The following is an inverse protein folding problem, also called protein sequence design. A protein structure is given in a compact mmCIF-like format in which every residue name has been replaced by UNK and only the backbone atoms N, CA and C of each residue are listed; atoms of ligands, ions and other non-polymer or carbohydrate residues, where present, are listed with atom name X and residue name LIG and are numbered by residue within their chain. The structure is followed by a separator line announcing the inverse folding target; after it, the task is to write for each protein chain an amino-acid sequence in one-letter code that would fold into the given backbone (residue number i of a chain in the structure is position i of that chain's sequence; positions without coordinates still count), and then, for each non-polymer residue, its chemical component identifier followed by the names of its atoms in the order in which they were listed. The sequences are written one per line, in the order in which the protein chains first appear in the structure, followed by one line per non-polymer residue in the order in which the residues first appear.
data_IF_301799690276
#
_entry.id   IF_301799690276
#
_cell.length_a   1.000
_cell.length_b   1.000
_cell.length_c   1.000
_cell.angle_alpha   90.00
_cell.angle_beta   90.00
_cell.angle_gamma   90.00
#
_symmetry.space_group_name_H-M   'P 1'
#
loop_
_entity.id
_entity.type
_entity.pdbx_description
1 polymer ?
#
# COMPACT_ATOMS: atom_id res chain seq x y z
N UNK A 1 -0.47 -5.80 30.49
CA UNK A 1 1.06 -5.64 30.11
C UNK A 1 1.84 -6.94 29.95
N UNK A 2 1.89 -7.51 28.50
CA UNK A 2 2.56 -8.46 28.46
C UNK A 2 4.25 -8.43 27.91
N UNK A 3 4.73 -9.19 29.04
CA UNK A 3 5.77 -9.95 28.28
C UNK A 3 5.99 -10.45 26.69
N UNK A 4 6.88 -9.21 26.14
CA UNK A 4 6.71 -9.55 24.23
C UNK A 4 7.73 -10.84 24.32
N UNK A 5 7.44 -11.77 23.36
CA UNK A 5 8.67 -12.50 22.61
C UNK A 5 9.32 -11.92 22.10
N UNK A 6 9.76 -10.55 21.96
CA UNK A 6 10.83 -9.98 21.49
C UNK A 6 11.34 -8.85 22.36
N UNK A 7 11.56 -9.30 23.93
CA UNK A 7 11.97 -8.68 24.96
C UNK A 7 12.04 -7.46 25.33
N UNK A 8 10.46 -7.13 25.62
CA UNK A 8 10.02 -6.09 26.46
C UNK A 8 8.69 -5.65 26.19
N UNK A 9 7.97 -4.36 27.22
CA UNK A 9 6.43 -4.50 27.41
C UNK A 9 5.68 -3.71 26.30
N UNK A 10 5.02 -4.95 25.86
CA UNK A 10 4.07 -4.89 24.67
C UNK A 10 2.45 -4.17 25.25
N UNK A 11 1.58 -3.68 25.01
CA UNK A 11 0.41 -3.04 25.17
C UNK A 11 -0.41 -3.94 24.29
N UNK A 12 -1.26 -4.40 24.50
CA UNK A 12 -2.34 -5.20 23.52
C UNK A 12 -3.50 -4.47 24.45
N UNK A 13 -4.09 -3.97 23.37
CA UNK A 13 -5.61 -3.28 23.67
C UNK A 13 -6.42 -3.16 22.79
N UNK A 14 -7.89 -4.15 23.57
CA UNK A 14 -8.69 -4.34 22.46
C UNK A 14 -9.64 -3.63 22.30
N UNK A 15 -9.88 -2.98 21.26
CA UNK A 15 -10.77 -1.92 20.38
C UNK A 15 -11.94 -2.21 20.52
N UNK A 16 -12.38 -3.47 19.79
CA UNK A 16 -13.66 -4.64 19.58
C UNK A 16 -13.55 -5.47 19.39
N UNK A 17 -14.63 -6.45 19.11
CA UNK A 17 -14.97 -7.59 19.50
C UNK A 17 -13.85 -8.27 18.31
N UNK A 18 -13.57 -7.38 17.34
CA UNK A 18 -12.49 -7.82 16.00
C UNK A 18 -11.10 -7.62 15.97
N UNK A 19 -10.85 -6.70 16.90
CA UNK A 19 -9.31 -5.64 16.71
C UNK A 19 -8.99 -5.06 18.16
N UNK A 20 -7.53 -5.01 17.65
CA UNK A 20 -6.84 -4.79 18.35
C UNK A 20 -5.67 -4.13 18.65
N UNK A 21 -5.05 -3.09 19.19
CA UNK A 21 -4.18 -2.15 19.49
C UNK A 21 -2.84 -2.78 20.18
N UNK A 22 -1.93 -2.41 19.17
CA UNK A 22 -0.47 -3.20 19.51
C UNK A 22 0.23 -1.85 19.83
N UNK A 23 0.55 -1.54 20.80
CA UNK A 23 1.87 -0.43 21.02
C UNK A 23 2.49 -0.94 21.72
N UNK A 24 4.25 -1.00 21.76
CA UNK A 24 4.98 -1.01 21.76
C UNK A 24 6.14 0.35 21.66
N UNK A 25 6.98 0.05 22.98
CA UNK A 25 8.19 0.94 22.66
C UNK A 25 8.81 1.10 21.67
N UNK A 26 9.88 2.03 21.13
CA UNK A 26 10.80 1.99 20.38
C UNK A 26 11.70 1.33 20.32
N UNK A 27 12.29 1.13 21.48
CA UNK A 27 13.31 0.32 22.13
C UNK A 27 13.36 -1.29 21.97
N UNK A 28 12.12 -1.59 21.81
CA UNK A 28 11.49 -3.04 20.98
C UNK A 28 12.02 -3.17 19.56
N UNK A 29 12.19 -2.71 19.11
CA UNK A 29 12.84 -2.30 17.70
C UNK A 29 13.92 -2.48 16.99
N UNK A 30 14.31 -1.90 17.86
CA UNK A 30 16.12 -1.46 17.89
C UNK A 30 16.90 -2.35 18.95
N UNK A 31 16.70 -2.91 19.29
CA UNK A 31 17.89 -3.89 20.13
C UNK A 31 18.11 -3.09 21.17
N UNK A 32 18.41 -3.55 22.37
CA UNK A 32 19.36 -2.82 23.53
C UNK A 32 20.74 -2.53 23.55
N UNK A 33 21.56 -2.17 21.78
CA UNK A 33 22.77 -1.14 21.67
C UNK A 33 22.81 -0.39 20.73
N UNK A 34 21.66 0.50 20.13
CA UNK A 34 21.37 1.22 19.42
C UNK A 34 21.44 3.00 19.77
N UNK A 35 21.91 3.44 21.13
CA UNK A 35 22.46 4.68 21.45
C UNK A 35 23.36 5.16 20.62
N UNK A 36 23.34 5.08 19.35
CA UNK A 36 24.09 5.62 18.50
C UNK A 36 23.26 6.72 17.94
N UNK A 37 24.22 8.10 18.18
CA UNK A 37 24.14 9.17 17.30
C UNK A 37 23.05 9.99 17.64
N UNK A 38 22.68 11.08 19.01
CA UNK A 38 22.73 12.22 19.15
C UNK A 38 23.37 13.48 17.95
N UNK A 39 23.20 13.15 16.77
CA UNK A 39 23.56 14.22 15.67
C UNK A 39 22.94 14.08 14.41
N UNK A 40 23.11 15.42 14.09
CA UNK A 40 22.98 15.47 12.63
C UNK A 40 21.30 15.72 12.28
N UNK A 41 21.16 16.73 11.54
CA UNK A 41 19.87 17.08 10.84
C UNK A 41 19.52 16.48 9.20
N UNK A 42 20.73 15.98 8.84
CA UNK A 42 21.28 15.74 7.51
C UNK A 42 21.08 14.26 7.61
N UNK A 43 20.49 13.07 8.40
CA UNK A 43 20.17 12.30 8.52
C UNK A 43 18.81 11.71 8.21
N UNK A 44 17.76 12.58 8.15
CA UNK A 44 16.22 12.16 8.81
C UNK A 44 15.62 11.43 7.20
N UNK A 45 16.28 11.42 6.01
CA UNK A 45 16.16 10.64 5.17
C UNK A 45 16.12 8.68 4.76
N UNK A 46 17.78 8.67 5.34
CA UNK A 46 18.17 7.60 5.89
C UNK A 46 17.34 7.22 6.89
N UNK A 47 17.46 7.50 7.63
CA UNK A 47 17.32 7.42 9.21
C UNK A 47 15.39 6.77 8.70
N UNK A 48 14.81 7.41 8.49
CA UNK A 48 13.28 7.51 7.59
C UNK A 48 13.60 5.77 6.87
N UNK A 49 14.16 5.47 6.19
CA UNK A 49 14.44 4.40 4.85
C UNK A 49 14.50 3.13 5.85
N UNK A 50 15.42 3.63 6.65
CA UNK A 50 15.84 2.68 7.57
C UNK A 50 15.18 1.87 8.61
N UNK A 51 14.39 2.93 9.40
CA UNK A 51 13.23 2.84 10.34
C UNK A 51 12.21 2.05 10.05
N UNK A 52 11.74 2.43 8.41
CA UNK A 52 10.76 1.62 7.42
C UNK A 52 11.17 0.18 7.59
N UNK A 53 12.14 -0.05 6.96
CA UNK A 53 12.78 -1.44 7.18
C UNK A 53 12.61 -2.36 8.33
N UNK A 54 12.90 -1.84 9.52
CA UNK A 54 13.05 -2.33 10.57
C UNK A 54 11.85 -2.53 11.00
N UNK A 55 10.81 -1.75 11.01
CA UNK A 55 9.29 -1.91 11.08
C UNK A 55 8.72 -3.03 10.32
N UNK A 56 9.47 -3.05 8.82
CA UNK A 56 8.41 -4.11 7.98
C UNK A 56 9.42 -5.61 8.90
N UNK A 57 10.58 -6.04 8.92
CA UNK A 57 10.60 -6.90 9.44
C UNK A 57 10.30 -7.32 10.61
N UNK A 58 10.23 -6.55 11.69
CA UNK A 58 9.87 -6.68 12.69
C UNK A 58 8.10 -7.25 12.57
N UNK A 59 7.17 -6.63 11.57
CA UNK A 59 5.95 -6.73 11.42
C UNK A 59 5.56 -7.84 10.74
N UNK A 60 6.75 -8.34 10.09
CA UNK A 60 6.88 -9.59 9.50
C UNK A 60 6.68 -10.90 10.46
N UNK A 61 7.60 -10.77 11.29
CA UNK A 61 8.07 -11.37 12.44
C UNK A 61 6.88 -11.80 13.41
N UNK A 62 6.10 -10.68 13.60
CA UNK A 62 5.06 -10.74 14.62
C UNK A 62 3.81 -11.38 13.78
N UNK A 63 3.56 -11.07 12.22
CA UNK A 63 2.88 -11.61 11.45
C UNK A 63 2.66 -13.07 11.45
N UNK A 64 4.09 -13.48 11.36
CA UNK A 64 3.90 -14.84 11.04
C UNK A 64 3.93 -15.63 12.84
N UNK A 65 4.12 -15.10 13.91
CA UNK A 65 4.16 -15.48 15.35
C UNK A 65 2.06 -15.45 15.33
N UNK A 66 1.50 -14.83 15.05
CA UNK A 66 0.14 -14.73 15.20
C UNK A 66 -0.59 -15.97 14.52
N UNK A 67 -0.08 -15.72 13.04
CA UNK A 67 -0.64 -16.69 12.34
C UNK A 67 -0.88 -17.94 12.52
N UNK A 68 0.51 -18.56 13.55
CA UNK A 68 0.78 -19.66 13.67
C UNK A 68 -0.04 -20.08 14.77
N UNK A 69 -0.51 -19.43 15.61
CA UNK A 69 -2.12 -19.40 16.74
C UNK A 69 -3.34 -19.11 16.11
N UNK A 70 -3.50 -18.64 15.31
CA UNK A 70 -4.59 -18.00 14.72
C UNK A 70 -5.27 -18.67 14.16
N UNK A 71 -6.47 -18.86 14.19
CA UNK A 71 -7.71 -19.56 13.24
C UNK A 71 -8.46 -18.50 12.26
N UNK A 72 -7.84 -18.12 11.39
CA UNK A 72 -8.79 -17.75 9.99
C UNK A 72 -8.02 -16.34 9.67
N UNK A 73 -8.24 -15.22 8.73
CA UNK A 73 -7.43 -14.29 8.13
C UNK A 73 -7.68 -13.06 8.83
N UNK A 74 -6.45 -12.81 9.03
CA UNK A 74 -6.45 -10.79 10.06
C UNK A 74 -5.36 -10.03 9.21
N UNK A 75 -5.69 -8.81 9.39
CA UNK A 75 -4.91 -8.30 8.95
C UNK A 75 -4.14 -7.30 9.96
N UNK A 76 -2.97 -6.59 10.11
CA UNK A 76 -2.02 -5.91 10.50
C UNK A 76 -1.64 -4.35 9.45
N UNK A 77 -2.31 -3.49 10.61
CA UNK A 77 -1.74 -1.96 9.70
C UNK A 77 -0.51 -1.56 10.60
N UNK A 78 0.05 -1.10 9.93
CA UNK A 78 1.42 -0.15 10.80
C UNK A 78 1.97 0.96 10.42
N UNK A 79 1.86 1.85 10.83
CA UNK A 79 2.33 3.45 11.36
C UNK A 79 3.94 3.23 11.97
N UNK A 80 4.36 4.47 11.94
CA UNK A 80 5.52 4.61 11.84
C UNK A 80 5.36 5.57 13.88
N UNK A 81 5.99 5.50 14.37
CA UNK A 81 6.10 5.79 15.80
C UNK A 81 5.30 7.61 15.65
N UNK A 82 4.81 7.41 16.50
CA UNK A 82 3.74 8.65 17.15
C UNK A 82 4.06 9.34 17.92
N UNK A 83 4.43 10.38 18.51
CA UNK A 83 4.93 11.23 19.41
C UNK A 83 4.26 12.74 19.00
N UNK A 84 3.25 13.16 19.84
CA UNK A 84 3.02 12.63 21.57
C UNK A 84 1.71 11.95 21.96
N UNK A 85 1.28 11.33 22.61
CA UNK A 85 0.26 10.13 22.97
C UNK A 85 -1.16 10.83 22.23
N UNK A 86 -1.46 11.97 22.57
CA UNK A 86 -2.37 13.00 22.28
C UNK A 86 -2.95 12.66 20.47
N UNK A 87 -1.65 12.50 19.48
CA UNK A 87 -2.16 11.77 18.72
C UNK A 87 -2.73 10.94 18.26
N UNK A 88 -2.52 9.59 19.08
CA UNK A 88 -3.23 8.45 18.96
C UNK A 88 -4.68 8.21 18.90
N UNK A 89 -5.98 8.96 18.50
CA UNK A 89 -6.71 8.79 17.97
C UNK A 89 -6.71 9.31 16.33
N UNK A 90 -5.65 10.24 15.92
CA UNK A 90 -5.45 10.21 14.11
C UNK A 90 -4.83 9.21 13.90
N UNK A 91 -3.69 8.69 14.53
CA UNK A 91 -3.13 7.10 14.23
C UNK A 91 -3.85 6.37 14.12
N UNK A 92 -5.12 6.28 15.29
CA UNK A 92 -5.67 4.68 15.45
C UNK A 92 -6.65 5.04 13.48
N UNK A 93 -7.22 6.18 13.53
CA UNK A 93 -8.37 6.64 12.03
C UNK A 93 -7.27 6.02 11.28
N UNK A 94 -5.52 6.65 11.20
CA UNK A 94 -4.47 6.57 10.13
C UNK A 94 -4.77 4.62 9.58
N UNK A 95 -4.55 3.72 11.00
CA UNK A 95 -4.60 2.20 10.82
C UNK A 95 -5.63 1.87 9.98
N UNK A 96 -6.60 2.13 10.63
CA UNK A 96 -7.88 1.55 10.19
C UNK A 96 -8.12 1.81 8.63
N UNK A 97 -7.86 3.50 8.06
CA UNK A 97 -7.61 3.64 6.74
C UNK A 97 -6.76 2.74 6.19
N UNK A 98 -5.86 2.54 6.74
CA UNK A 98 -4.66 1.82 5.89
C UNK A 98 -5.02 0.08 5.75
N UNK A 99 -5.42 -0.25 6.74
CA UNK A 99 -5.98 -1.44 6.92
C UNK A 99 -7.46 -1.55 5.33
N UNK A 100 -8.64 -0.72 5.51
CA UNK A 100 -9.60 -0.24 4.83
C UNK A 100 -9.00 -0.53 3.22
N UNK A 101 -7.74 0.33 3.09
CA UNK A 101 -6.87 0.48 1.95
C UNK A 101 -6.30 -0.74 1.04
N UNK A 102 -5.70 -1.51 2.25
CA UNK A 102 -4.64 -2.48 1.84
C UNK A 102 -5.32 -3.77 1.52
N UNK A 103 -6.54 -4.07 1.94
CA UNK A 103 -7.80 -4.74 2.01
C UNK A 103 -8.50 -4.77 -0.15
N UNK A 104 -8.79 -3.43 -0.08
CA UNK A 104 -9.34 -2.93 -1.64
C UNK A 104 -7.67 -3.05 -3.06
N UNK A 105 -6.74 -2.27 -2.61
CA UNK A 105 -5.36 -2.24 -3.45
C UNK A 105 -4.54 -3.62 -3.05
N UNK A 106 -4.44 -4.42 -2.34
CA UNK A 106 -3.07 -5.23 -1.97
C UNK A 106 -3.74 -6.62 -1.57
N UNK A 107 -4.86 -7.14 -2.76
CA UNK A 107 -5.48 -8.53 -2.07
C UNK A 107 -5.25 -9.43 -1.56
N UNK A 108 -3.83 -9.76 -2.05
CA UNK A 108 -3.20 -11.25 -1.63
C UNK A 108 -2.04 -10.79 -0.41
N UNK A 109 -1.90 -9.35 0.17
CA UNK A 109 -1.46 -9.10 1.47
C UNK A 109 -2.00 -8.72 2.57
N UNK A 110 -1.30 -9.32 3.75
CA UNK A 110 -2.19 -9.31 5.09
C UNK A 110 -1.50 -8.05 6.18
N UNK A 111 -0.52 -7.55 6.14
CA UNK A 111 0.05 -6.44 6.50
C UNK A 111 0.48 -5.22 5.36
N UNK A 112 0.05 -4.18 6.38
CA UNK A 112 -0.59 -3.11 5.35
C UNK A 112 0.20 -1.70 5.98
N UNK A 113 1.18 -0.98 5.44
CA UNK A 113 1.78 0.09 5.82
C UNK A 113 1.93 1.02 5.66
N UNK A 114 1.61 1.82 6.53
CA UNK A 114 0.66 3.35 6.38
C UNK A 114 1.61 4.28 4.99
N UNK A 115 3.12 3.93 4.91
CA UNK A 115 3.43 5.25 4.22
C UNK A 115 3.63 3.87 2.93
N UNK A 116 3.16 3.20 2.19
CA UNK A 116 3.12 2.83 1.37
C UNK A 116 1.47 3.13 0.06
N UNK A 117 0.41 3.98 0.59
CA UNK A 117 -0.70 3.90 0.33
C UNK A 117 -1.10 5.47 0.41
N UNK A 118 0.25 6.13 -0.03
CA UNK A 118 -0.53 7.69 -0.63
C UNK A 118 -1.10 7.89 -1.36
N UNK A 119 -1.23 7.54 -2.36
CA UNK A 119 -2.34 8.32 -3.43
C UNK A 119 -3.29 7.77 -3.28
N UNK A 120 -3.26 6.34 -2.89
CA UNK A 120 -5.14 5.24 -2.53
C UNK A 120 -5.88 6.28 -1.48
N UNK A 121 -5.19 6.44 -0.54
CA UNK A 121 -5.41 7.72 0.67
C UNK A 121 -5.87 9.10 0.11
N UNK A 122 -5.43 9.46 -0.95
CA UNK A 122 -5.81 10.77 -1.35
C UNK A 122 -6.73 10.49 -2.65
N UNK A 123 -6.86 9.58 -3.33
CA UNK A 123 -7.81 9.06 -3.75
C UNK A 123 -9.42 8.93 -3.11
N UNK A 124 -9.22 7.85 -2.32
CA UNK A 124 -10.58 7.75 -0.90
C UNK A 124 -11.23 8.76 -0.70
N UNK A 125 -10.45 9.97 -0.05
CA UNK A 125 -11.34 11.06 0.56
C UNK A 125 -11.80 11.76 -0.57
N UNK A 126 -11.71 11.41 -1.99
CA UNK A 126 -12.51 12.08 -2.89
C UNK A 126 -13.95 11.52 -2.90
N UNK A 127 -14.58 12.45 -2.57
CA UNK A 127 -16.52 12.12 -2.76
C UNK A 127 -16.75 11.08 -4.14
N UNK A 128 -17.34 10.32 -4.03
CA UNK A 128 -17.59 9.65 -4.89
C UNK A 128 -18.34 9.52 -5.74
N UNK A 129 -19.32 10.63 -5.97
CA UNK A 129 -19.73 11.37 -7.23
C UNK A 129 -18.30 12.48 -8.09
N UNK A 130 -17.46 12.51 -7.60
CA UNK A 130 -16.40 12.85 -8.37
C UNK A 130 -15.41 12.45 -8.66
N UNK A 131 -15.19 11.04 -8.03
CA UNK A 131 -14.57 9.73 -8.55
C UNK A 131 -15.19 9.15 -9.93
N UNK A 132 -16.82 9.45 -9.63
CA UNK A 132 -17.64 8.73 -10.60
C UNK A 132 -17.79 9.22 -12.05
N UNK A 133 -17.54 10.90 -11.84
CA UNK A 133 -17.50 11.88 -12.89
C UNK A 133 -15.99 12.03 -13.82
N UNK A 134 -15.14 11.79 -12.96
CA UNK A 134 -13.88 11.75 -13.54
C UNK A 134 -13.45 10.48 -13.98
N UNK A 135 -14.09 9.14 -13.71
CA UNK A 135 -14.12 7.74 -14.30
C UNK A 135 -14.76 8.11 -15.85
N UNK A 136 -16.09 8.68 -15.80
CA UNK A 136 -17.18 8.84 -17.15
C UNK A 136 -16.08 10.12 -17.91
N UNK A 137 -15.24 10.92 -17.68
CA UNK A 137 -14.88 12.12 -18.54
C UNK A 137 -13.07 11.37 -18.67
N UNK A 138 -12.37 10.82 -18.27
CA UNK A 138 -11.01 10.27 -18.50
C UNK A 138 -11.11 9.14 -19.67
N UNK A 139 -12.27 8.51 -19.84
CA UNK A 139 -12.49 7.81 -21.05
C UNK A 139 -13.74 7.43 -20.96
N UNK A 140 -14.19 7.77 -22.04
CA UNK A 140 -16.05 7.52 -22.81
C UNK A 140 -16.13 6.05 -23.04
N UNK A 141 -15.10 5.09 -23.39
CA UNK A 141 -16.02 3.43 -23.36
C UNK A 141 -14.78 3.49 -22.33
N UNK A 142 -15.09 2.58 -21.11
CA UNK A 142 -14.43 2.15 -19.89
C UNK A 142 -13.97 0.17 -20.77
N UNK A 143 -14.74 -0.25 -21.37
CA UNK A 143 -14.75 -1.59 -22.11
C UNK A 143 -13.70 -2.45 -21.65
N UNK A 144 -12.09 -2.17 -22.37
CA UNK A 144 -10.68 -2.33 -22.37
C UNK A 144 -10.50 -2.35 -21.02
N UNK A 145 -10.42 -1.31 -20.17
CA UNK A 145 -9.96 -1.50 -18.90
C UNK A 145 -10.83 -2.03 -17.79
N UNK A 146 -11.99 -2.58 -18.05
CA UNK A 146 -12.80 -3.36 -17.07
C UNK A 146 -11.94 -5.24 -17.03
N UNK A 147 -11.43 -5.19 -18.27
CA UNK A 147 -11.05 -6.85 -18.78
C UNK A 147 -9.94 -6.14 -17.86
N UNK A 148 -9.93 -7.43 -17.03
CA UNK A 148 -9.19 -8.23 -15.88
C UNK A 148 -7.90 -8.37 -16.56
N UNK A 149 -7.50 -8.93 -17.87
CA UNK A 149 -6.26 -8.96 -18.20
C UNK A 149 -5.04 -7.93 -18.63
N UNK A 150 -5.94 -6.91 -18.88
CA UNK A 150 -5.54 -5.89 -19.63
C UNK A 150 -5.24 -4.82 -18.12
N UNK A 151 -6.60 -4.59 -16.90
CA UNK A 151 -6.18 -4.17 -15.66
C UNK A 151 -4.95 -4.61 -15.08
N UNK A 152 -4.24 -6.61 -14.99
CA UNK A 152 -3.31 -6.74 -14.70
C UNK A 152 -2.16 -6.38 -15.12
N UNK A 153 -1.92 -6.14 -16.71
CA UNK A 153 -0.95 -6.28 -17.66
C UNK A 153 -0.83 -4.56 -17.15
N UNK A 154 -1.39 -3.31 -16.81
CA UNK A 154 -1.26 -2.25 -16.87
C UNK A 154 -0.87 -1.97 -15.05
N UNK A 155 -1.19 -2.95 -14.13
CA UNK A 155 -0.88 -2.99 -12.62
C UNK A 155 0.51 -3.14 -12.95
N UNK A 156 1.01 -4.08 -13.30
CA UNK A 156 2.62 -4.88 -13.26
C UNK A 156 3.59 -3.81 -14.39
N UNK A 157 3.05 -3.35 -15.64
CA UNK A 157 3.33 -1.83 -16.32
C UNK A 157 4.10 -0.63 -15.36
N UNK A 158 2.61 -0.56 -14.62
CA UNK A 158 3.10 0.72 -13.59
C UNK A 158 3.94 0.11 -12.45
N UNK A 159 3.99 -0.61 -12.02
CA UNK A 159 4.92 -1.32 -10.88
C UNK A 159 6.63 -1.74 -11.67
N UNK A 160 6.51 -1.62 -12.71
CA UNK A 160 7.96 -1.49 -13.03
C UNK A 160 8.54 -0.19 -13.96
N UNK A 161 7.86 0.77 -13.56
CA UNK A 161 8.14 2.14 -13.88
C UNK A 161 7.72 2.08 -15.37
N UNK A 162 6.56 1.69 -15.74
CA UNK A 162 6.65 1.53 -17.43
C UNK A 162 7.80 1.42 -18.39
N UNK A 163 8.17 0.11 -17.73
CA UNK A 163 9.37 -0.41 -18.47
C UNK A 163 8.99 -2.11 -19.11
N UNK A 164 8.71 -1.87 -20.78
CA UNK A 164 8.61 -2.93 -21.23
C UNK A 164 8.90 -3.81 -21.41
N UNK A 165 10.39 -4.08 -21.41
CA UNK A 165 11.21 -5.12 -21.24
C UNK A 165 11.09 -5.70 -19.84
N UNK A 166 10.75 -5.17 -18.50
CA UNK A 166 10.89 -5.98 -17.23
C UNK A 166 9.44 -6.40 -17.31
N UNK A 167 8.62 -5.91 -18.08
CA UNK A 167 7.11 -5.88 -17.99
C UNK A 167 6.56 -7.53 -18.76
N UNK A 168 7.78 -7.04 -19.65
CA UNK A 168 7.71 -8.59 -20.32
C UNK A 168 7.44 -9.84 -19.81
N UNK A 169 9.01 -9.29 -19.21
CA UNK A 169 9.39 -10.75 -18.82
C UNK A 169 8.36 -11.28 -17.20
N UNK A 170 7.80 -10.22 -16.19
CA UNK A 170 6.94 -10.48 -15.33
C UNK A 170 5.82 -11.00 -15.58
N UNK A 171 5.72 -10.81 -17.32
CA UNK A 171 4.22 -11.23 -17.21
C UNK A 171 4.42 -12.72 -18.36
N UNK A 172 5.71 -13.06 -18.06
CA UNK A 172 5.98 -13.93 -19.42
C UNK A 172 5.44 -13.87 -20.37
N UNK A 173 5.41 -13.23 -21.52
CA UNK A 173 5.46 -12.74 -22.82
C UNK A 173 6.37 -12.74 -23.23
N UNK A 174 6.15 -12.40 -25.08
CA UNK A 174 7.28 -11.56 -25.36
C UNK A 174 7.08 -9.95 -25.80
N UNK A 175 8.14 -9.44 -25.65
CA UNK A 175 8.07 -7.65 -25.58
C UNK A 175 7.17 -7.24 -26.74
N UNK A 176 6.65 -8.02 -28.14
CA UNK A 176 6.47 -7.43 -29.09
C UNK A 176 4.88 -7.95 -28.20
N UNK A 177 4.87 -8.83 -27.77
CA UNK A 177 3.13 -9.19 -27.60
C UNK A 177 2.65 -7.98 -26.59
N UNK A 178 3.41 -7.84 -25.72
CA UNK A 178 2.84 -6.56 -24.92
C UNK A 178 2.28 -5.36 -25.21
N UNK A 179 3.90 -5.20 -26.53
CA UNK A 179 4.15 -3.56 -27.10
C UNK A 179 2.30 -3.70 -27.81
N UNK A 180 1.85 -4.96 -28.69
CA UNK A 180 0.52 -5.12 -29.10
C UNK A 180 -0.70 -4.66 -27.96
N UNK A 181 -0.59 -5.61 -27.13
CA UNK A 181 -1.36 -5.01 -26.07
C UNK A 181 -1.84 -3.52 -25.31
N UNK A 182 -0.58 -2.61 -25.44
CA UNK A 182 -0.35 -1.57 -25.27
C UNK A 182 -0.58 -0.51 -26.55
N UNK A 183 -0.59 -0.80 -27.49
CA UNK A 183 -0.81 -0.21 -28.33
C UNK A 183 -2.92 -0.55 -29.28
N UNK A 184 -3.33 -1.86 -28.56
CA UNK A 184 -4.83 -1.65 -28.68
C UNK A 184 -4.96 -0.87 -27.19
N UNK A 185 -4.54 -0.91 -25.58
CA UNK A 185 -4.90 0.10 -25.01
C UNK A 185 -5.11 1.56 -25.83
N UNK A 186 -4.12 2.41 -26.24
CA UNK A 186 -3.87 3.43 -26.74
C UNK A 186 -5.08 3.28 -28.09
N UNK A 187 -4.96 2.85 -28.83
CA UNK A 187 -6.27 2.23 -29.75
C UNK A 187 -7.69 2.80 -29.58
N UNK A 188 -8.16 1.93 -28.42
CA UNK A 188 -9.28 1.72 -27.73
C UNK A 188 -9.42 3.12 -26.72
N UNK A 189 -8.59 3.80 -26.22
CA UNK A 189 -8.62 4.62 -24.94
C UNK A 189 -8.19 6.37 -25.35
N UNK A 190 -7.22 6.26 -26.57
CA UNK A 190 -6.82 7.33 -27.09
C UNK A 190 -5.51 7.75 -26.27
N UNK A 191 -5.05 6.94 -25.20
CA UNK A 191 -4.18 7.63 -24.24
C UNK A 191 -2.81 6.35 -24.52
N UNK A 192 -1.97 6.84 -24.67
CA UNK A 192 -0.59 6.52 -24.40
C UNK A 192 0.12 6.28 -23.24
N UNK A 193 -0.28 4.90 -22.74
CA UNK A 193 0.90 4.64 -21.48
C UNK A 193 2.32 4.62 -21.15
N UNK A 194 2.94 4.87 -22.49
CA UNK A 194 4.34 5.26 -22.27
C UNK A 194 4.61 6.46 -22.50
N UNK A 195 3.95 7.48 -22.75
CA UNK A 195 4.17 8.88 -22.46
C UNK A 195 3.36 9.07 -20.70
N UNK A 196 4.38 9.91 -20.08
CA UNK A 196 4.04 10.18 -18.68
C UNK A 196 2.57 10.91 -18.24
N UNK A 197 1.98 11.79 -19.34
CA UNK A 197 0.71 12.43 -18.87
C UNK A 197 -0.11 11.78 -18.83
N UNK A 198 0.16 10.87 -20.06
CA UNK A 198 -1.42 9.89 -20.13
C UNK A 198 -1.42 8.34 -19.19
N UNK A 199 -0.06 8.06 -18.80
CA UNK A 199 0.35 7.38 -17.84
C UNK A 199 -0.22 7.66 -16.69
N UNK A 200 0.08 9.11 -16.01
CA UNK A 200 -0.56 9.06 -15.07
C UNK A 200 -1.93 9.30 -14.79
N UNK A 201 -2.53 9.79 -15.87
CA UNK A 201 -3.80 9.80 -15.97
C UNK A 201 -4.59 8.00 -16.19
N UNK A 202 -3.96 7.60 -16.51
CA UNK A 202 -4.39 5.86 -16.73
C UNK A 202 -3.97 5.59 -15.27
N UNK A 203 -3.23 5.64 -14.99
CA UNK A 203 -3.12 5.10 -12.96
C UNK A 203 -3.88 5.58 -12.57
N UNK A 204 -4.02 6.93 -12.31
CA UNK A 204 -4.99 7.83 -11.69
C UNK A 204 -6.71 6.80 -11.93
N UNK A 205 -7.43 6.76 -12.97
CA UNK A 205 -8.32 6.00 -13.60
C UNK A 205 -8.61 4.38 -12.64
N UNK A 206 -7.58 4.14 -12.77
CA UNK A 206 -7.17 2.48 -12.56
C UNK A 206 -7.68 2.28 -11.00
N UNK A 207 -7.09 3.67 -9.75
CA UNK A 207 -6.64 3.79 -8.41
C UNK A 207 -8.48 3.79 -8.42
N UNK A 208 -9.18 5.02 -8.71
CA UNK A 208 -10.68 5.18 -8.21
C UNK A 208 -11.42 4.09 -9.15
N UNK A 209 -11.35 3.20 -9.97
CA UNK A 209 -11.87 2.68 -10.48
C UNK A 209 -11.67 1.38 -8.97
N UNK A 210 -10.72 0.91 -8.72
CA UNK A 210 -10.90 -0.02 -8.10
C UNK A 210 -11.34 0.44 -6.50
N UNK A 211 -11.30 1.93 -5.88
CA UNK A 211 -12.28 2.48 -4.56
C UNK A 211 -13.75 2.80 -4.71
N UNK A 212 -14.07 2.80 -6.14
CA UNK A 212 -15.43 3.41 -6.56
C UNK A 212 -16.10 2.19 -6.64
N UNK A 213 -15.52 1.36 -7.53
CA UNK A 213 -16.85 0.26 -8.46
C UNK A 213 -16.41 -0.96 -7.93
N UNK A 214 -15.46 -1.27 -6.69
CA UNK A 214 -15.26 -2.94 -6.48
C UNK A 214 -15.91 -3.25 -5.39
N UNK A 215 -17.35 -3.29 -5.34
CA UNK A 215 -17.70 -3.91 -4.04
C UNK A 215 -18.29 -5.73 -3.95
#
# INVERSE_FOLDING_TARGET
MFASYFGGEVLLTPLDEQSWLIMAKKELLLGADDERDKDTESRDADFTESLEEVLTAFSLGLYELIANEWVGVFHLAVSKPSIPLQSLPQELNLLWETIHLGKIFHVTEHIHFSWELHLERLLNRIPKEQRVLFLEQVMKSSVILEDSETMATLDIFFQLDCNVSETAKRLYVHRNTLIYRLDKIKQETGLDVRTFNDAVLVKLYLLLYKVTKRK
#
